data_IF_419059613099
#
_entry.id   IF_419059613099
#
_cell.length_a   1.000
_cell.length_b   1.000
_cell.length_c   1.000
_cell.angle_alpha   90.00
_cell.angle_beta   90.00
_cell.angle_gamma   90.00
#
_symmetry.space_group_name_H-M   'P 1'
#
loop_
_entity.id
_entity.type
_entity.pdbx_description
1 polymer ?
#
# COMPACT_ATOMS: atom_id res chain seq x y z
N UNK A 1 39.78 -6.14 21.38
CA UNK A 1 38.52 -5.39 22.54
C UNK A 1 36.99 -6.03 21.92
N UNK A 2 36.55 -7.23 21.45
CA UNK A 2 36.20 -8.40 21.57
C UNK A 2 34.82 -8.05 22.31
N UNK A 3 33.84 -8.40 21.42
CA UNK A 3 33.08 -9.80 21.32
C UNK A 3 32.61 -10.17 22.44
N UNK A 4 31.18 -10.54 22.50
CA UNK A 4 30.58 -11.22 23.81
C UNK A 4 30.12 -10.13 24.84
N UNK A 5 28.80 -10.10 25.06
CA UNK A 5 27.47 -10.28 25.99
C UNK A 5 26.03 -10.30 25.64
N UNK A 6 25.64 -11.18 24.88
CA UNK A 6 24.31 -11.28 25.03
C UNK A 6 23.87 -12.62 25.05
N UNK A 7 23.95 -13.40 26.16
CA UNK A 7 22.90 -14.99 26.60
C UNK A 7 23.71 -14.72 27.77
N UNK A 8 22.15 -14.18 28.61
CA UNK A 8 22.08 -14.26 30.24
C UNK A 8 20.82 -14.18 30.47
N UNK A 9 19.77 -14.95 30.47
CA UNK A 9 18.96 -14.86 30.81
C UNK A 9 18.61 -16.47 31.69
N UNK A 10 18.91 -16.17 32.89
CA UNK A 10 18.81 -17.42 33.91
C UNK A 10 17.19 -18.45 33.45
N UNK A 11 17.04 -19.34 33.19
CA UNK A 11 15.49 -20.29 33.47
C UNK A 11 15.65 -20.71 35.04
N UNK A 12 14.57 -19.70 35.13
CA UNK A 12 14.26 -20.54 36.88
C UNK A 12 13.42 -21.45 36.64
N UNK A 13 14.07 -22.50 36.77
CA UNK A 13 13.26 -23.93 36.57
C UNK A 13 12.91 -24.55 38.13
N UNK A 14 11.96 -24.60 38.06
CA UNK A 14 11.18 -24.83 39.52
C UNK A 14 11.34 -26.60 39.30
N UNK A 15 12.50 -27.09 39.78
CA UNK A 15 12.17 -28.55 39.93
C UNK A 15 11.25 -28.97 41.17
N UNK A 16 10.27 -29.06 41.31
CA UNK A 16 9.41 -29.99 42.47
C UNK A 16 9.61 -31.39 42.54
N UNK A 17 10.58 -32.02 43.14
CA UNK A 17 10.95 -33.14 43.34
C UNK A 17 9.89 -33.91 44.84
N UNK A 18 9.36 -34.72 44.35
CA UNK A 18 8.25 -35.23 45.72
C UNK A 18 9.20 -36.30 46.21
N UNK A 19 9.93 -36.26 47.49
CA UNK A 19 10.42 -37.06 47.95
C UNK A 19 9.70 -37.92 49.24
N UNK A 20 9.03 -39.09 48.94
CA UNK A 20 8.61 -39.88 49.96
C UNK A 20 9.67 -40.38 50.86
N UNK A 21 9.67 -40.49 51.83
CA UNK A 21 10.66 -41.06 52.68
C UNK A 21 9.98 -42.50 53.30
N UNK A 22 10.33 -43.53 52.61
CA UNK A 22 10.19 -44.71 52.81
C UNK A 22 11.14 -45.13 54.11
N UNK A 23 10.72 -45.25 55.53
CA UNK A 23 11.68 -46.08 56.62
C UNK A 23 11.85 -47.33 56.46
N UNK A 24 12.27 -47.94 56.18
CA UNK A 24 12.44 -49.99 56.28
C UNK A 24 12.71 -50.16 54.77
N UNK A 25 13.23 -51.40 55.36
CA UNK A 25 14.04 -52.46 54.08
C UNK A 25 13.21 -52.65 53.07
N UNK A 26 13.52 -52.67 51.51
CA UNK A 26 12.77 -53.38 50.34
C UNK A 26 12.91 -51.96 49.45
N UNK A 27 13.89 -51.96 48.31
CA UNK A 27 14.06 -50.62 47.43
C UNK A 27 13.74 -52.07 46.34
N UNK A 28 12.71 -51.86 45.23
CA UNK A 28 13.11 -52.16 43.90
C UNK A 28 12.84 -50.06 42.89
N UNK A 29 13.71 -50.07 42.17
CA UNK A 29 14.15 -48.84 41.89
C UNK A 29 12.95 -48.11 41.17
N UNK A 30 12.58 -47.08 41.51
CA UNK A 30 11.89 -45.78 41.30
C UNK A 30 12.05 -44.91 40.09
N UNK A 31 11.80 -44.97 38.27
CA UNK A 31 12.17 -44.01 37.92
C UNK A 31 11.60 -42.64 38.26
N UNK A 32 12.21 -41.80 38.26
CA UNK A 32 12.05 -40.09 38.25
C UNK A 32 11.37 -39.58 37.11
N UNK A 33 10.34 -39.38 36.76
CA UNK A 33 9.88 -38.40 35.65
C UNK A 33 9.64 -37.17 36.21
N UNK A 34 10.55 -35.94 35.51
CA UNK A 34 10.25 -35.47 35.91
C UNK A 34 9.33 -34.56 34.90
N UNK A 35 7.98 -34.10 35.21
CA UNK A 35 7.00 -33.54 34.43
C UNK A 35 7.60 -31.59 34.25
N UNK A 36 7.78 -31.77 33.06
CA UNK A 36 7.99 -30.37 32.99
C UNK A 36 6.76 -29.47 32.75
N UNK A 37 6.06 -28.85 33.52
CA UNK A 37 5.01 -27.99 33.75
C UNK A 37 5.40 -26.61 33.23
N UNK A 38 5.34 -26.91 31.92
CA UNK A 38 5.72 -25.11 30.99
C UNK A 38 4.20 -24.62 31.43
N UNK A 39 3.97 -23.75 32.34
CA UNK A 39 3.22 -22.62 32.74
C UNK A 39 3.04 -22.02 31.44
N UNK A 40 2.20 -21.73 30.80
CA UNK A 40 1.96 -20.63 29.32
C UNK A 40 0.63 -20.40 29.46
N UNK A 41 0.44 -19.18 28.36
CA UNK A 41 -0.75 -18.66 28.27
C UNK A 41 -1.74 -19.10 27.51
N UNK A 42 -1.69 -19.82 26.52
CA UNK A 42 -2.27 -20.66 25.60
C UNK A 42 -3.81 -21.03 26.53
N UNK A 43 -4.46 -20.75 25.52
CA UNK A 43 -6.11 -21.04 26.36
C UNK A 43 -6.21 -20.38 27.58
N UNK A 44 -5.38 -19.17 28.25
CA UNK A 44 -6.12 -19.04 29.62
C UNK A 44 -5.83 -17.41 29.66
N UNK A 45 -6.27 -16.89 27.86
CA UNK A 45 -5.75 -15.62 28.24
C UNK A 45 -7.09 -14.50 29.24
N UNK A 46 -6.54 -13.52 30.10
CA UNK A 46 -7.46 -13.21 30.90
C UNK A 46 -8.41 -13.98 31.97
N UNK A 47 -7.99 -15.12 31.80
CA UNK A 47 -8.61 -16.30 33.06
C UNK A 47 -7.71 -15.69 34.84
N UNK A 48 -8.79 -15.11 35.30
CA UNK A 48 -8.27 -14.75 36.73
C UNK A 48 -7.59 -15.97 37.52
N UNK A 49 -6.58 -16.70 37.83
CA UNK A 49 -5.54 -16.65 38.79
C UNK A 49 -5.83 -16.56 39.69
N UNK A 50 -6.13 -17.16 41.41
CA UNK A 50 -6.48 -16.82 42.52
C UNK A 50 -4.80 -16.64 43.01
N UNK A 51 -4.66 -15.49 43.97
CA UNK A 51 -3.48 -15.06 44.23
C UNK A 51 -3.01 -16.37 44.97
N UNK A 52 -3.62 -17.19 45.93
CA UNK A 52 -2.67 -18.44 46.48
C UNK A 52 -2.10 -19.24 45.45
N UNK A 53 -2.21 -19.49 44.14
CA UNK A 53 -1.92 -20.22 43.39
C UNK A 53 -0.50 -19.92 42.64
N UNK A 54 0.56 -20.62 42.90
CA UNK A 54 2.29 -20.38 42.05
C UNK A 54 2.31 -20.25 41.14
N UNK A 55 2.58 -19.61 40.41
CA UNK A 55 3.13 -19.48 38.84
C UNK A 55 2.88 -18.01 38.28
N UNK A 56 3.29 -18.22 36.69
CA UNK A 56 2.76 -17.13 36.10
C UNK A 56 1.36 -16.67 35.57
N UNK A 57 1.33 -15.57 35.33
CA UNK A 57 -0.12 -15.04 34.75
C UNK A 57 -0.47 -14.30 33.91
N UNK A 58 -1.26 -14.07 33.41
CA UNK A 58 -1.98 -14.42 31.75
C UNK A 58 -3.04 -12.94 31.90
N UNK A 59 -3.56 -12.39 32.63
CA UNK A 59 -4.11 -11.45 33.01
C UNK A 59 -3.45 -9.96 32.48
N UNK A 60 -4.23 -8.62 32.09
CA UNK A 60 -3.60 -8.00 31.63
C UNK A 60 -2.77 -6.61 33.03
N UNK A 61 -3.23 -7.11 33.93
CA UNK A 61 -2.02 -6.51 35.22
C UNK A 61 -0.92 -7.21 35.40
N UNK A 62 -0.08 -8.42 34.76
CA UNK A 62 0.56 -9.12 35.00
C UNK A 62 2.30 -8.51 34.55
N UNK A 63 1.78 -7.20 33.69
CA UNK A 63 2.68 -6.64 33.06
C UNK A 63 3.52 -5.47 34.01
N UNK A 64 2.54 -5.28 34.94
CA UNK A 64 2.69 -3.76 36.36
C UNK A 64 3.65 -4.86 37.08
N UNK A 65 3.02 -6.50 37.48
CA UNK A 65 3.50 -7.30 38.79
C UNK A 65 4.99 -7.77 38.12
N UNK A 66 5.51 -7.94 36.84
CA UNK A 66 6.35 -8.64 36.23
C UNK A 66 6.24 -10.15 36.97
N UNK A 67 4.88 -10.85 36.96
CA UNK A 67 4.83 -12.03 36.65
C UNK A 67 4.17 -12.86 35.44
N UNK A 68 4.25 -12.12 34.14
CA UNK A 68 3.30 -12.50 33.38
C UNK A 68 3.80 -13.87 32.84
N UNK A 69 3.50 -14.74 31.91
CA UNK A 69 4.15 -16.13 31.19
C UNK A 69 5.04 -15.40 30.18
N UNK A 70 5.87 -16.73 30.14
CA UNK A 70 6.83 -16.06 29.15
C UNK A 70 6.13 -15.86 27.54
N UNK A 71 5.31 -16.44 26.82
CA UNK A 71 4.44 -16.32 25.97
C UNK A 71 3.37 -15.68 25.72
N UNK A 72 2.58 -14.36 26.68
CA UNK A 72 1.73 -13.71 27.48
C UNK A 72 1.83 -12.76 26.50
N UNK A 73 2.66 -12.03 25.70
CA UNK A 73 2.84 -11.21 24.71
C UNK A 73 2.46 -11.82 23.24
N UNK A 74 2.70 -13.05 22.90
CA UNK A 74 2.60 -13.40 21.55
C UNK A 74 1.16 -13.89 21.61
N UNK A 75 0.61 -14.71 22.59
CA UNK A 75 -0.21 -14.85 22.65
C UNK A 75 -1.84 -14.57 22.97
N UNK A 76 -1.35 -13.56 24.04
CA UNK A 76 -2.94 -12.45 24.21
C UNK A 76 -2.50 -11.19 23.57
N UNK A 77 -1.56 -10.53 23.77
CA UNK A 77 -1.82 -9.41 23.44
C UNK A 77 -1.37 -9.50 21.62
N UNK A 78 -0.59 -9.77 21.20
CA UNK A 78 -0.13 -9.80 19.35
C UNK A 78 -1.44 -9.95 18.78
N UNK A 79 -1.99 -10.70 18.90
CA UNK A 79 -3.38 -10.88 18.47
C UNK A 79 -4.71 -10.27 17.93
N UNK A 80 -4.05 -9.00 18.99
CA UNK A 80 -5.44 -7.41 18.29
C UNK A 80 -4.74 -7.11 17.90
N UNK A 81 -3.10 -6.69 17.81
CA UNK A 81 -2.30 -6.00 16.94
C UNK A 81 -2.08 -7.16 15.42
N UNK A 82 -2.62 -7.85 14.97
CA UNK A 82 -1.94 -8.81 14.08
C UNK A 82 -2.44 -9.57 13.15
N UNK A 83 -2.34 -9.50 11.48
CA UNK A 83 -3.16 -9.68 10.75
C UNK A 83 -2.55 -11.39 10.38
N UNK A 84 -1.73 -11.60 11.52
CA UNK A 84 -1.33 -13.71 11.21
C UNK A 84 -1.19 -13.99 12.35
N UNK A 85 -1.03 -15.76 11.98
CA UNK A 85 -1.39 -16.61 12.49
C UNK A 85 0.32 -16.73 12.66
N UNK A 86 0.95 -17.41 13.91
CA UNK A 86 2.10 -17.80 14.62
C UNK A 86 1.59 -19.36 15.21
N UNK A 87 3.05 -19.53 15.25
CA UNK A 87 3.09 -20.90 15.78
C UNK A 87 2.21 -20.90 17.83
N UNK A 88 2.26 -19.89 17.88
CA UNK A 88 1.44 -19.21 19.60
C UNK A 88 0.35 -19.32 19.17
N UNK A 89 -0.22 -18.91 18.11
CA UNK A 89 -1.84 -19.15 17.75
C UNK A 89 -2.57 -19.90 17.01
N UNK A 90 -2.46 -20.64 16.46
CA UNK A 90 -2.42 -21.74 16.01
C UNK A 90 -3.48 -23.01 16.83
N UNK A 91 -4.66 -23.09 17.18
CA UNK A 91 -5.38 -23.46 17.82
C UNK A 91 -5.58 -22.54 19.26
N UNK A 92 -5.42 -21.26 18.70
CA UNK A 92 -6.03 -20.15 20.10
C UNK A 92 -7.19 -20.51 20.49
N UNK A 93 -7.89 -20.22 21.87
CA UNK A 93 -8.98 -19.69 21.95
C UNK A 93 -9.96 -18.29 21.26
N UNK A 94 -10.72 -18.39 20.68
CA UNK A 94 -11.01 -17.20 20.49
C UNK A 94 -10.47 -15.73 21.37
N UNK A 95 -10.18 -14.89 20.59
CA UNK A 95 -9.96 -13.72 21.61
C UNK A 95 -10.37 -12.19 20.97
N UNK A 96 -11.15 -11.92 21.89
CA UNK A 96 -12.31 -10.60 21.48
C UNK A 96 -11.29 -9.61 20.89
N UNK A 97 -11.92 -8.84 20.07
CA UNK A 97 -10.92 -7.93 19.23
C UNK A 97 -9.53 -8.14 18.74
N UNK A 98 -9.54 -8.95 18.28
CA UNK A 98 -8.50 -10.04 17.14
C UNK A 98 -9.11 -9.60 16.13
N UNK A 99 -8.45 -8.99 14.53
CA UNK A 99 -8.31 -8.87 13.74
C UNK A 99 -8.55 -10.08 12.67
N UNK A 100 -8.46 -10.56 12.95
CA UNK A 100 -8.25 -12.33 12.06
C UNK A 100 -7.97 -13.77 13.06
N UNK A 101 -8.31 -14.42 12.86
CA UNK A 101 -8.11 -16.14 14.18
C UNK A 101 -7.67 -17.00 13.67
N UNK A 102 -6.70 -17.62 14.50
CA UNK A 102 -6.27 -18.65 14.20
C UNK A 102 -6.82 -20.34 14.71
N UNK A 103 -8.05 -19.66 15.65
CA UNK A 103 -8.64 -21.38 16.22
C UNK A 103 -9.20 -22.03 15.21
N UNK A 104 -9.68 -22.93 15.23
CA UNK A 104 -9.95 -24.70 14.64
C UNK A 104 -10.96 -24.11 13.88
N UNK A 105 -12.26 -23.07 14.33
CA UNK A 105 -13.14 -23.13 13.70
C UNK A 105 -13.15 -21.60 12.84
N UNK A 106 -12.39 -21.10 12.53
CA UNK A 106 -11.68 -20.20 11.74
C UNK A 106 -12.87 -19.98 10.32
N UNK A 107 -11.72 -21.25 9.62
CA UNK A 107 -12.24 -21.35 8.11
C UNK A 107 -14.27 -21.70 8.16
N UNK A 108 -14.68 -22.57 9.06
CA UNK A 108 -15.97 -22.28 9.07
C UNK A 108 -16.67 -20.95 8.90
N UNK A 109 -16.07 -20.47 10.18
CA UNK A 109 -16.63 -18.68 10.01
C UNK A 109 -16.36 -17.75 9.14
N UNK A 110 -15.16 -17.94 8.27
CA UNK A 110 -14.39 -17.66 7.77
C UNK A 110 -13.50 -16.08 7.96
N UNK A 111 -13.25 -16.49 9.04
CA UNK A 111 -11.91 -15.34 9.54
C UNK A 111 -10.77 -15.76 9.93
N UNK A 112 -10.38 -16.72 9.12
CA UNK A 112 -9.00 -17.05 9.41
C UNK A 112 -8.17 -15.43 8.99
N UNK A 113 -6.72 -15.49 9.75
CA UNK A 113 -5.70 -15.04 8.96
C UNK A 113 -5.54 -15.68 7.92
N UNK A 114 -5.08 -14.86 6.81
CA UNK A 114 -4.92 -14.91 5.81
C UNK A 114 -3.51 -16.14 5.50
N UNK A 115 -2.35 -16.56 6.48
CA UNK A 115 -1.39 -17.23 6.48
C UNK A 115 -2.45 -18.71 7.39
N UNK A 116 -3.00 -19.12 7.95
CA UNK A 116 -3.57 -20.37 8.87
C UNK A 116 -3.26 -21.09 8.22
N UNK A 117 -3.27 -21.41 6.96
CA UNK A 117 -3.37 -22.69 6.36
C UNK A 117 -1.91 -23.14 6.32
N UNK A 118 -0.90 -22.02 6.06
CA UNK A 118 0.35 -21.89 6.00
C UNK A 118 1.02 -22.65 7.01
N UNK A 119 0.94 -21.29 8.56
CA UNK A 119 1.54 -21.25 9.49
C UNK A 119 0.95 -22.58 10.18
N UNK A 120 -0.65 -23.04 10.40
CA UNK A 120 -1.57 -23.92 11.10
C UNK A 120 -1.54 -25.30 10.63
N UNK A 121 -1.73 -25.41 9.34
CA UNK A 121 -2.08 -26.57 8.48
C UNK A 121 -0.67 -26.96 7.78
N UNK A 122 0.04 -26.55 7.81
CA UNK A 122 1.54 -27.03 7.32
C UNK A 122 1.40 -26.87 5.44
N UNK A 123 0.67 -26.14 4.70
CA UNK A 123 0.60 -25.65 3.55
C UNK A 123 1.80 -24.55 2.92
N UNK A 124 2.21 -24.70 1.61
CA UNK A 124 3.28 -23.95 1.34
C UNK A 124 2.40 -22.34 1.21
N UNK A 125 3.37 -21.56 1.53
CA UNK A 125 2.68 -20.19 0.83
C UNK A 125 2.85 -20.04 -0.59
N UNK A 126 1.96 -19.39 -1.13
CA UNK A 126 1.51 -18.76 -2.75
C UNK A 126 2.90 -18.76 -3.32
N UNK A 127 3.81 -18.06 -2.49
CA UNK A 127 5.14 -17.87 -3.44
C UNK A 127 6.26 -18.91 -3.06
N UNK A 128 5.91 -19.89 -2.52
CA UNK A 128 6.68 -21.18 -2.85
C UNK A 128 6.33 -21.80 -4.18
N UNK A 129 4.63 -22.12 -4.47
CA UNK A 129 4.40 -22.88 -5.13
C UNK A 129 4.94 -23.09 -6.99
N UNK A 130 5.20 -23.83 -7.43
CA UNK A 130 5.85 -23.39 -8.92
C UNK A 130 4.67 -22.72 -9.83
N UNK A 131 4.97 -22.59 -10.36
CA UNK A 131 4.51 -21.64 -11.30
C UNK A 131 3.64 -22.82 -12.36
N UNK A 132 2.08 -22.68 -12.41
CA UNK A 132 0.99 -22.83 -13.24
C UNK A 132 0.42 -22.59 -14.69
N UNK A 133 0.70 -23.19 -15.60
CA UNK A 133 0.06 -22.49 -17.01
C UNK A 133 -1.46 -22.60 -17.00
N UNK A 134 -1.97 -21.99 -17.31
CA UNK A 134 -3.33 -21.75 -16.97
C UNK A 134 -4.16 -21.38 -18.59
N UNK A 135 -4.65 -22.59 -19.13
CA UNK A 135 -5.15 -22.64 -20.43
C UNK A 135 -6.46 -21.98 -20.02
N UNK A 136 -7.51 -22.13 -18.68
CA UNK A 136 -8.70 -21.71 -18.76
C UNK A 136 -8.65 -21.51 -16.99
N UNK A 137 -9.30 -20.56 -16.98
CA UNK A 137 -9.24 -20.69 -15.41
C UNK A 137 -10.10 -21.53 -14.41
N UNK A 138 -9.31 -21.29 -12.99
CA UNK A 138 -9.90 -22.00 -12.01
C UNK A 138 -10.59 -21.69 -11.17
N UNK A 139 -12.11 -21.25 -11.75
CA UNK A 139 -12.78 -20.27 -10.63
C UNK A 139 -13.90 -21.39 -10.02
N UNK A 140 -14.16 -20.89 -8.65
CA UNK A 140 -15.29 -21.97 -7.68
C UNK A 140 -16.61 -20.84 -8.61
N UNK A 141 -17.12 -22.14 -7.72
CA UNK A 141 -18.78 -21.37 -8.36
C UNK A 141 -19.25 -19.94 -7.79
N UNK A 142 -19.89 -19.27 -9.04
CA UNK A 142 -20.67 -18.25 -8.49
C UNK A 142 -19.90 -17.05 -8.81
N UNK A 143 -18.08 -17.68 -9.57
CA UNK A 143 -16.86 -16.89 -10.50
C UNK A 143 -17.03 -17.05 -11.79
N UNK A 144 -18.21 -16.98 -12.30
CA UNK A 144 -18.54 -17.04 -14.06
C UNK A 144 -17.23 -16.80 -15.06
N UNK A 145 -17.65 -15.12 -14.27
CA UNK A 145 -16.87 -14.42 -15.26
C UNK A 145 -15.37 -13.90 -13.92
N UNK A 146 -14.31 -14.01 -14.05
CA UNK A 146 -13.32 -14.14 -13.48
C UNK A 146 -12.91 -13.06 -12.89
N UNK A 147 -12.95 -12.32 -11.77
CA UNK A 147 -12.78 -10.99 -11.53
C UNK A 147 -11.17 -9.99 -11.65
N UNK A 148 -11.42 -8.95 -11.66
CA UNK A 148 -9.60 -8.17 -12.60
C UNK A 148 -10.16 -7.61 -11.18
N UNK A 149 -8.16 -7.49 -10.17
CA UNK A 149 -7.81 -7.21 -9.18
C UNK A 149 -6.71 -5.35 -10.07
N UNK A 150 -6.94 -4.49 -9.85
CA UNK A 150 -6.22 -3.07 -10.04
C UNK A 150 -5.47 -3.14 -8.61
N UNK A 151 -3.86 -3.48 -8.43
CA UNK A 151 -3.71 -2.95 -7.35
C UNK A 151 -2.07 -2.16 -7.79
N UNK A 152 -2.50 -0.89 -7.62
CA UNK A 152 -1.01 0.48 -7.40
C UNK A 152 -0.56 0.33 -6.15
N UNK A 153 1.22 0.11 -6.44
CA UNK A 153 2.19 0.37 -5.07
C UNK A 153 2.57 2.04 -5.51
N UNK A 154 2.34 3.17 -5.27
CA UNK A 154 2.27 4.54 -6.01
C UNK A 154 4.09 4.67 -5.89
N UNK A 155 4.68 5.20 -6.56
CA UNK A 155 6.19 5.02 -6.80
C UNK A 155 6.86 4.32 -6.96
N UNK A 156 6.53 2.85 -7.20
CA UNK A 156 7.18 2.21 -7.41
C UNK A 156 7.84 1.89 -9.01
N UNK A 157 9.52 2.37 -8.60
CA UNK A 157 9.79 2.48 -9.93
C UNK A 157 10.57 1.34 -10.46
N UNK A 158 10.17 0.82 -11.96
CA UNK A 158 10.51 -0.40 -12.44
C UNK A 158 11.47 -0.48 -12.23
N UNK A 159 12.74 0.38 -12.03
CA UNK A 159 14.12 -0.08 -11.32
C UNK A 159 14.73 -0.89 -10.43
N UNK A 160 13.10 -0.60 -9.58
CA UNK A 160 13.44 -1.33 -8.33
C UNK A 160 13.44 -2.89 -8.01
N UNK A 161 12.41 -3.27 -9.23
CA UNK A 161 12.36 -4.74 -9.75
C UNK A 161 13.20 -5.31 -10.68
N UNK A 162 13.90 -4.35 -11.16
CA UNK A 162 15.33 -5.01 -11.76
C UNK A 162 17.02 -5.00 -10.90
N UNK A 163 16.63 -3.99 -9.64
CA UNK A 163 17.53 -4.38 -9.28
C UNK A 163 17.25 -5.17 -7.38
N UNK A 164 15.69 -5.14 -7.01
CA UNK A 164 15.68 -5.72 -5.86
C UNK A 164 15.14 -6.97 -5.66
N UNK A 165 14.78 -7.35 -6.93
CA UNK A 165 13.77 -8.35 -6.95
C UNK A 165 14.04 -10.14 -6.39
N UNK A 166 15.50 -10.30 -5.79
CA UNK A 166 15.47 -11.07 -4.34
C UNK A 166 15.03 -10.76 -3.32
N UNK A 167 14.97 -9.59 -3.04
CA UNK A 167 14.38 -9.24 -1.85
C UNK A 167 12.81 -9.24 -1.50
N UNK A 168 12.13 -9.56 -2.91
CA UNK A 168 10.80 -9.56 -3.44
C UNK A 168 9.91 -10.41 -3.70
N UNK A 169 9.97 -11.57 -3.19
CA UNK A 169 9.64 -12.92 -3.44
C UNK A 169 7.83 -13.08 -3.90
N UNK A 170 7.15 -12.09 -3.37
CA UNK A 170 5.83 -12.67 -3.85
C UNK A 170 5.84 -11.09 -5.27
N UNK A 171 6.60 -10.29 -5.52
CA UNK A 171 6.36 -9.53 -6.98
C UNK A 171 7.23 -10.52 -7.80
N UNK A 172 8.38 -10.94 -7.35
CA UNK A 172 9.62 -11.81 -8.15
C UNK A 172 8.34 -12.71 -8.41
N UNK A 173 7.83 -13.74 -7.44
CA UNK A 173 7.11 -14.72 -8.61
C UNK A 173 5.96 -14.14 -9.53
N UNK A 174 5.25 -13.00 -9.02
CA UNK A 174 4.31 -12.80 -10.06
C UNK A 174 4.64 -12.64 -11.66
N UNK A 175 6.01 -11.96 -11.31
CA UNK A 175 6.71 -11.57 -12.56
C UNK A 175 7.19 -12.64 -13.60
N UNK A 176 7.36 -13.76 -12.74
CA UNK A 176 7.89 -14.94 -13.14
C UNK A 176 6.89 -16.17 -13.70
N UNK A 177 5.66 -16.07 -12.80
CA UNK A 177 5.03 -16.71 -13.58
C UNK A 177 3.49 -15.99 -14.31
N UNK A 178 3.79 -14.68 -14.46
CA UNK A 178 2.66 -13.87 -15.32
C UNK A 178 3.39 -13.13 -16.25
N UNK A 179 2.84 -12.22 -16.56
CA UNK A 179 2.89 -11.47 -17.85
C UNK A 179 3.70 -10.17 -17.28
N UNK A 180 5.02 -9.96 -17.68
CA UNK A 180 5.84 -8.28 -17.24
C UNK A 180 6.00 -7.85 -18.48
N UNK A 181 6.19 -6.38 -17.78
CA UNK A 181 7.15 -5.61 -19.02
C UNK A 181 8.07 -5.30 -18.29
N UNK A 182 9.27 -4.69 -18.75
CA UNK A 182 10.56 -4.35 -18.02
C UNK A 182 9.88 -2.71 -17.40
N UNK A 183 8.99 -1.93 -17.49
CA UNK A 183 8.42 -0.54 -17.58
C UNK A 183 7.24 -0.09 -18.20
N UNK A 184 6.37 0.13 -17.34
CA UNK A 184 4.80 0.91 -18.25
C UNK A 184 4.80 2.24 -17.73
N UNK A 185 5.02 3.07 -19.08
CA UNK A 185 5.42 4.29 -19.19
C UNK A 185 4.22 5.35 -18.48
N UNK A 186 4.24 5.84 -17.91
CA UNK A 186 3.53 6.68 -17.24
C UNK A 186 3.24 8.16 -18.06
N UNK A 187 1.96 8.60 -17.92
CA UNK A 187 1.71 10.00 -18.69
C UNK A 187 2.44 11.54 -18.20
N UNK A 188 2.27 12.50 -19.12
CA UNK A 188 2.66 13.53 -18.25
C UNK A 188 2.00 14.55 -18.13
N UNK A 189 2.19 14.90 -16.85
CA UNK A 189 3.40 15.20 -15.65
C UNK A 189 3.05 13.86 -14.79
N UNK A 190 4.41 13.13 -14.59
CA UNK A 190 5.29 11.63 -13.99
C UNK A 190 4.15 12.30 -12.35
N UNK A 191 2.97 12.48 -11.94
CA UNK A 191 2.13 12.34 -10.45
C UNK A 191 1.24 11.68 -10.32
N UNK A 192 0.97 11.59 -9.18
CA UNK A 192 -0.16 10.44 -8.75
C UNK A 192 -1.56 10.58 -9.31
N UNK A 193 -1.93 11.48 -9.05
CA UNK A 193 -3.69 11.57 -9.30
C UNK A 193 -3.92 11.51 -10.98
N UNK A 194 -2.78 12.71 -11.50
CA UNK A 194 -2.63 12.19 -13.50
C UNK A 194 -2.75 10.38 -13.80
N UNK A 195 -1.60 10.05 -13.15
CA UNK A 195 -1.67 8.93 -13.55
C UNK A 195 -2.54 7.78 -13.48
N UNK A 196 -2.71 8.06 -11.88
CA UNK A 196 -4.15 7.05 -11.89
C UNK A 196 -5.15 6.70 -12.04
N UNK A 197 -5.57 8.74 -12.51
CA UNK A 197 -6.90 8.24 -13.48
C UNK A 197 -6.86 8.46 -14.77
N UNK A 198 -5.15 8.64 -15.16
CA UNK A 198 -5.12 8.12 -16.77
C UNK A 198 -5.70 6.58 -16.83
N UNK A 199 -5.12 5.70 -16.06
CA UNK A 199 -5.36 4.07 -15.95
C UNK A 199 -6.47 3.60 -16.30
N UNK A 200 -7.37 4.32 -15.16
CA UNK A 200 -8.46 4.16 -15.38
C UNK A 200 -9.36 4.61 -16.42
N UNK A 201 -8.88 5.61 -16.82
CA UNK A 201 -9.71 6.45 -18.21
C UNK A 201 -9.83 5.59 -19.39
N UNK A 202 -8.21 5.39 -19.48
CA UNK A 202 -7.18 5.73 -20.96
C UNK A 202 -7.15 6.90 -21.82
N UNK A 203 -7.23 8.13 -20.80
CA UNK A 203 -7.16 9.55 -21.56
C UNK A 203 -5.98 10.31 -21.02
N UNK A 204 -5.22 10.95 -21.62
CA UNK A 204 -4.74 11.56 -21.37
C UNK A 204 -4.72 13.22 -20.34
N UNK A 205 -3.94 13.12 -19.65
CA UNK A 205 -4.21 14.19 -18.63
C UNK A 205 -5.34 15.98 -19.02
N UNK A 206 -4.64 15.72 -20.25
CA UNK A 206 -5.06 17.44 -20.98
C UNK A 206 -6.42 16.57 -21.36
N UNK A 207 -7.28 15.34 -21.52
CA UNK A 207 -8.37 15.23 -21.71
C UNK A 207 -9.40 14.46 -20.44
N UNK A 208 -8.93 14.20 -19.49
CA UNK A 208 -9.40 13.74 -18.60
C UNK A 208 -9.84 15.08 -17.05
N UNK A 209 -8.58 16.09 -17.46
CA UNK A 209 -9.15 16.93 -16.92
C UNK A 209 -8.05 17.19 -15.89
N UNK A 210 -7.30 15.66 -14.85
CA UNK A 210 -6.75 16.10 -13.97
C UNK A 210 -5.30 16.06 -13.98
N UNK A 211 -4.56 17.37 -14.63
CA UNK A 211 -3.43 17.78 -14.78
C UNK A 211 -2.47 17.63 -14.10
N UNK A 212 -2.48 17.78 -12.59
CA UNK A 212 -1.55 17.42 -11.68
C UNK A 212 -2.55 17.41 -10.03
N UNK A 213 -1.48 16.86 -9.13
CA UNK A 213 -2.03 17.25 -8.01
C UNK A 213 -2.62 18.25 -7.03
N UNK A 214 -2.10 19.59 -7.66
CA UNK A 214 -2.67 20.71 -8.02
C UNK A 214 -2.61 21.58 -9.04
N UNK A 215 -3.75 21.82 -9.51
CA UNK A 215 -4.46 22.78 -10.67
C UNK A 215 -5.25 24.24 -10.04
N UNK A 216 -5.47 25.21 -11.09
CA UNK A 216 -6.58 26.36 -11.10
C UNK A 216 -7.19 26.24 -12.30
N UNK A 217 -8.25 26.43 -11.89
CA UNK A 217 -9.74 26.24 -13.66
C UNK A 217 -9.93 27.41 -13.40
N UNK A 218 -10.05 28.36 -14.11
CA UNK A 218 -10.31 29.78 -14.63
C UNK A 218 -11.31 30.54 -15.02
N UNK A 219 -12.32 29.05 -15.38
CA UNK A 219 -13.93 29.01 -15.52
C UNK A 219 -14.60 28.43 -14.55
N UNK A 220 -13.79 27.65 -13.44
CA UNK A 220 -14.90 27.46 -11.75
C UNK A 220 -14.37 28.36 -10.86
N UNK A 221 -13.07 29.39 -11.13
CA UNK A 221 -12.27 30.07 -10.66
C UNK A 221 -12.55 29.24 -9.29
N UNK A 222 -11.87 28.60 -9.46
CA UNK A 222 -11.57 27.31 -8.02
C UNK A 222 -10.20 26.56 -8.26
N UNK A 223 -9.60 26.17 -7.03
CA UNK A 223 -8.13 25.44 -6.91
C UNK A 223 -8.47 24.37 -6.57
N UNK A 224 -8.12 23.56 -7.23
CA UNK A 224 -7.94 21.68 -6.89
C UNK A 224 -6.46 21.67 -6.33
N UNK A 225 -6.83 20.80 -4.60
CA UNK A 225 -5.34 20.46 -4.05
C UNK A 225 -6.01 18.89 -3.19
N UNK A 226 -4.46 17.88 -3.09
CA UNK A 226 -5.20 16.70 -2.46
C UNK A 226 -5.66 16.73 -0.94
N UNK A 227 -4.97 18.01 -0.59
CA UNK A 227 -5.58 18.25 0.77
C UNK A 227 -7.21 19.11 1.19
N UNK A 228 -7.37 19.55 -0.36
CA UNK A 228 -8.43 20.48 -0.08
C UNK A 228 -10.09 19.34 -0.47
N UNK A 229 -11.06 20.17 -0.13
CA UNK A 229 -12.37 19.65 -0.38
C UNK A 229 -12.85 19.35 -1.73
N UNK A 230 -12.36 20.66 -2.93
CA UNK A 230 -12.23 20.72 -4.21
C UNK A 230 -11.93 19.03 -4.79
N UNK A 231 -11.25 18.41 -3.87
CA UNK A 231 -11.18 17.02 -4.36
C UNK A 231 -12.21 16.20 -4.75
N UNK A 232 -13.01 16.40 -4.48
CA UNK A 232 -14.45 16.03 -4.39
C UNK A 232 -15.57 16.65 -5.48
N UNK A 233 -15.32 17.50 -5.94
CA UNK A 233 -15.96 18.37 -6.48
C UNK A 233 -16.01 17.27 -8.14
N UNK A 234 -17.16 17.00 -8.65
CA UNK A 234 -16.89 16.16 -9.86
C UNK A 234 -16.82 17.01 -11.27
N UNK A 235 -16.85 18.43 -11.01
CA UNK A 235 -16.70 18.90 -12.24
C UNK A 235 -14.70 19.64 -12.67
N UNK A 236 -14.13 18.57 -11.59
CA UNK A 236 -12.62 18.25 -12.37
C UNK A 236 -12.26 17.35 -12.88
N UNK A 237 -13.52 15.81 -12.84
CA UNK A 237 -13.12 14.56 -13.14
C UNK A 237 -14.08 14.56 -14.35
N UNK A 238 -13.30 14.18 -15.77
CA UNK A 238 -13.99 14.25 -16.87
C UNK A 238 -13.79 12.69 -17.26
N UNK A 239 -13.97 12.32 -18.19
CA UNK A 239 -13.81 10.84 -19.27
C UNK A 239 -14.54 9.78 -18.09
N UNK A 240 -14.67 9.02 -18.52
CA UNK A 240 -15.31 7.39 -17.79
C UNK A 240 -14.68 6.80 -16.97
N UNK A 241 -14.33 6.55 -16.13
CA UNK A 241 -13.82 5.59 -15.26
C UNK A 241 -13.96 4.23 -15.46
N UNK A 242 -12.94 3.12 -15.51
CA UNK A 242 -13.38 1.46 -15.72
C UNK A 242 -14.33 1.48 -15.22
N UNK A 243 -14.57 1.30 -14.09
CA UNK A 243 -15.63 1.22 -12.45
C UNK A 243 -16.99 1.58 -13.15
N UNK A 244 -17.19 2.85 -13.61
CA UNK A 244 -18.45 3.31 -13.77
C UNK A 244 -18.94 2.50 -15.67
N UNK A 245 -17.76 2.52 -16.48
CA UNK A 245 -17.70 1.89 -17.46
C UNK A 245 -18.28 0.22 -17.94
N UNK A 246 -17.85 -0.52 -16.04
CA UNK A 246 -17.91 -1.68 -15.95
C UNK A 246 -19.30 -1.92 -15.28
N UNK A 247 -20.01 -0.99 -14.77
CA UNK A 247 -21.44 -0.94 -14.23
C UNK A 247 -22.36 -0.61 -14.76
N UNK A 248 -22.22 0.09 -16.12
CA UNK A 248 -23.28 0.50 -17.50
C UNK A 248 -23.01 -0.69 -18.04
N UNK A 249 -22.28 -1.86 -18.00
CA UNK A 249 -22.15 -3.18 -18.58
C UNK A 249 -22.64 -3.70 -17.47
N UNK A 250 -23.34 -3.58 -16.42
CA UNK A 250 -24.22 -4.27 -15.43
C UNK A 250 -23.23 -5.60 -14.48
N UNK A 251 -21.87 -5.23 -14.14
CA UNK A 251 -20.86 -6.06 -13.30
C UNK A 251 -20.66 -4.85 -12.21
N UNK A 252 -20.49 -5.36 -11.39
CA UNK A 252 -20.17 -4.80 -10.44
C UNK A 252 -18.65 -3.73 -9.74
N UNK A 253 -18.40 -3.00 -9.22
CA UNK A 253 -16.99 -2.07 -9.06
C UNK A 253 -16.89 -1.63 -7.54
N UNK A 254 -15.49 -2.55 -6.70
CA UNK A 254 -15.02 -2.39 -5.07
C UNK A 254 -14.15 -1.61 -5.32
N UNK A 255 -14.25 -0.35 -5.05
CA UNK A 255 -12.38 0.36 -4.87
C UNK A 255 -12.13 0.85 -3.79
N UNK A 256 -11.16 0.33 -2.98
CA UNK A 256 -10.48 -0.08 -1.94
C UNK A 256 -9.55 1.07 -2.14
N UNK A 257 -9.82 2.50 -2.15
CA UNK A 257 -9.02 3.66 -2.49
C UNK A 257 -8.36 3.88 -3.81
N UNK A 258 -9.04 4.71 -4.16
CA UNK A 258 -8.30 4.84 -6.29
C UNK A 258 -8.57 6.42 -6.28
N UNK A 259 -7.98 7.49 -6.93
CA UNK A 259 -8.47 8.56 -7.16
C UNK A 259 -9.44 8.93 -7.68
N UNK A 260 -10.22 9.72 -7.51
CA UNK A 260 -11.44 9.60 -8.38
C UNK A 260 -13.16 8.43 -8.03
N UNK A 261 -12.51 7.50 -7.43
CA UNK A 261 -13.30 6.49 -6.56
C UNK A 261 -13.87 7.07 -5.32
N UNK A 262 -13.97 8.20 -4.81
CA UNK A 262 -14.62 8.64 -3.56
C UNK A 262 -15.21 10.08 -4.24
N UNK A 263 -15.36 10.29 -5.67
CA UNK A 263 -16.27 11.63 -6.00
C UNK A 263 -17.21 10.93 -6.89
N UNK A 264 -18.37 11.60 -7.19
CA UNK A 264 -19.47 11.15 -7.46
C UNK A 264 -19.57 11.75 -9.11
N UNK A 265 -18.43 11.18 -10.02
CA UNK A 265 -18.65 11.11 -11.47
C UNK A 265 -20.00 10.41 -12.53
N UNK A 266 -19.58 11.88 -12.94
CA UNK A 266 -21.69 11.49 -14.06
C UNK A 266 -22.39 10.84 -12.93
N UNK A 267 -22.58 11.43 -11.71
CA UNK A 267 -23.65 11.45 -10.93
C UNK A 267 -23.46 9.90 -10.30
N UNK A 268 -22.51 9.15 -10.53
CA UNK A 268 -22.53 7.66 -9.77
C UNK A 268 -21.13 7.53 -9.20
N UNK A 269 -21.27 6.92 -8.18
CA UNK A 269 -20.23 5.99 -6.94
C UNK A 269 -19.91 4.93 -7.76
N UNK A 270 -18.90 4.16 -7.62
CA UNK A 270 -18.36 2.69 -7.44
C UNK A 270 -19.36 2.02 -6.87
N UNK A 271 -19.75 0.50 -6.90
CA UNK A 271 -20.87 -0.11 -5.91
C UNK A 271 -20.66 -0.29 -4.88
N UNK A 272 -19.21 -0.53 -4.27
CA UNK A 272 -18.56 -0.21 -3.18
C UNK A 272 -17.74 0.24 -3.24
N UNK A 273 -17.03 1.48 -2.32
CA UNK A 273 -15.94 2.67 -2.19
C UNK A 273 -15.70 3.00 -0.93
N UNK A 274 -14.10 3.31 -0.74
CA UNK A 274 -13.83 3.84 0.54
C UNK A 274 -13.06 5.31 0.21
N UNK A 275 -13.81 5.74 1.36
CA UNK A 275 -13.00 7.69 1.29
C UNK A 275 -11.66 7.48 1.79
N UNK A 276 -10.58 8.09 0.64
CA UNK A 276 -9.59 7.90 1.14
C UNK A 276 -8.80 8.36 2.71
N UNK A 277 -8.25 7.39 3.14
CA UNK A 277 -7.79 7.83 4.54
C UNK A 277 -6.25 7.06 4.90
N UNK A 278 -5.37 7.39 4.86
CA UNK A 278 -3.88 7.09 5.19
C UNK A 278 -3.63 6.31 6.13
N UNK A 279 -4.51 6.37 7.52
CA UNK A 279 -4.17 5.76 8.40
C UNK A 279 -4.89 4.22 8.63
N UNK A 280 -5.72 3.56 7.05
CA UNK A 280 -6.08 2.37 7.34
C UNK A 280 -4.79 1.93 6.42
N UNK A 281 -4.71 0.70 7.73
CA UNK A 281 -3.07 -0.25 7.38
C UNK A 281 -3.63 -0.94 5.90
N UNK A 282 -2.52 -1.40 5.24
CA UNK A 282 -2.59 -2.06 4.41
C UNK A 282 -3.17 -3.73 4.33
N UNK A 283 -2.54 -4.04 5.33
CA UNK A 283 -3.40 -4.91 5.92
C UNK A 283 -4.96 -5.03 6.14
N UNK A 284 -6.03 -4.32 6.50
CA UNK A 284 -7.11 -3.66 6.49
C UNK A 284 -7.40 -3.36 4.87
N UNK A 285 -6.92 -2.95 4.57
CA UNK A 285 -7.68 -2.63 2.52
C UNK A 285 -6.85 -3.89 1.96
N UNK A 286 -6.21 -5.11 2.30
CA UNK A 286 -6.64 -6.35 1.51
C UNK A 286 -7.51 -6.69 2.33
N UNK A 287 -7.35 -7.00 3.49
CA UNK A 287 -8.86 -7.85 4.70
C UNK A 287 -10.30 -7.27 3.48
N UNK A 288 -10.57 -5.99 3.36
CA UNK A 288 -11.20 -5.64 2.99
C UNK A 288 -11.40 -6.06 1.20
N UNK A 289 -10.67 -6.07 0.82
CA UNK A 289 -10.99 -6.73 -1.27
C UNK A 289 -11.80 -8.34 -0.52
N UNK A 290 -10.59 -8.60 -0.22
CA UNK A 290 -10.85 -10.46 0.62
C UNK A 290 -12.19 -10.92 0.88
N UNK A 291 -12.92 -9.65 1.78
CA UNK A 291 -14.02 -9.68 2.32
C UNK A 291 -15.10 -9.36 1.09
N UNK A 292 -14.90 -8.14 0.55
CA UNK A 292 -15.49 -8.15 -0.72
C UNK A 292 -15.82 -9.21 -1.74
N UNK A 293 -14.62 -10.27 -2.26
CA UNK A 293 -14.71 -11.33 -2.57
C UNK A 293 -15.66 -12.53 -2.16
N UNK A 294 -16.04 -12.62 -0.76
CA UNK A 294 -16.84 -13.50 -0.10
C UNK A 294 -17.81 -13.15 0.22
N UNK A 295 -18.26 -11.81 -0.49
CA UNK A 295 -19.64 -12.13 -0.59
C UNK A 295 -20.50 -12.49 -1.57
N UNK A 296 -21.98 -12.60 -1.97
CA UNK A 296 -22.80 -13.25 -2.20
C UNK A 296 -22.51 -12.76 -4.06
N UNK A 297 -22.94 -13.74 -5.28
CA UNK A 297 -22.98 -13.37 -6.28
C UNK A 297 -23.56 -12.07 -6.79
N UNK A 298 -24.52 -11.73 -6.29
CA UNK A 298 -25.43 -10.33 -6.29
C UNK A 298 -25.00 -9.24 -5.58
N UNK A 299 -23.94 -9.46 -4.86
CA UNK A 299 -23.25 -8.72 -4.29
C UNK A 299 -22.03 -7.95 -4.39
N UNK A 300 -20.87 -8.65 -4.94
CA UNK A 300 -20.00 -9.06 -5.64
C UNK A 300 -19.49 -8.60 -6.42
N UNK A 301 -18.17 -7.53 -6.21
CA UNK A 301 -17.62 -7.02 -7.64
C UNK A 301 -17.04 -7.93 -8.10
N UNK A 302 -16.72 -7.34 -9.74
CA UNK A 302 -16.39 -7.83 -10.65
C UNK A 302 -15.34 -7.19 -11.16
N UNK A 303 -14.79 -5.90 -10.59
CA UNK A 303 -13.91 -4.77 -10.99
C UNK A 303 -13.13 -4.73 -9.43
N UNK A 304 -12.07 -4.75 -9.06
CA UNK A 304 -11.67 -4.14 -7.80
C UNK A 304 -10.23 -3.28 -8.16
N UNK A 305 -10.26 -2.15 -6.93
CA UNK A 305 -9.06 -1.69 -7.10
C UNK A 305 -8.22 -1.46 -5.64
N UNK A 306 -6.73 -1.55 -5.56
CA UNK A 306 -6.49 -1.78 -4.19
C UNK A 306 -5.01 -0.28 -4.39
N UNK A 307 -5.21 -0.21 -3.36
CA UNK A 307 -3.67 1.58 -3.48
C UNK A 307 -3.18 0.92 -2.46
N UNK A 308 -1.58 1.07 -2.12
CA UNK A 308 -0.54 1.55 -1.27
C UNK A 308 -0.15 2.68 -1.52
N UNK A 309 0.20 3.78 -0.34
CA UNK A 309 1.63 4.74 -0.67
C UNK A 309 2.57 4.40 -0.67
N UNK A 310 3.47 2.84 -0.45
CA UNK A 310 4.57 2.83 -0.41
C UNK A 310 4.74 2.05 -1.69
N UNK A 311 6.27 2.16 -2.65
CA UNK A 311 7.24 3.16 -1.99
C UNK A 311 7.64 4.61 -2.20
N UNK A 312 6.49 5.46 -2.66
CA UNK A 312 6.25 6.30 -2.81
C UNK A 312 6.82 7.36 -1.44
N UNK A 313 6.12 7.09 -0.64
CA UNK A 313 6.49 8.05 0.89
C UNK A 313 7.70 7.72 1.54
N UNK A 314 8.20 6.69 1.40
CA UNK A 314 9.16 6.18 1.68
C UNK A 314 10.57 6.58 0.47
N UNK A 315 10.20 6.56 -0.92
CA UNK A 315 11.12 7.23 -1.61
C UNK A 315 11.07 8.92 -1.48
N UNK A 316 9.96 10.06 -0.96
CA UNK A 316 10.34 10.75 -0.76
C UNK A 316 11.05 11.01 0.59
N UNK A 317 10.66 10.88 1.49
CA UNK A 317 11.35 10.56 2.79
C UNK A 317 13.40 10.34 2.80
N UNK A 318 13.32 9.33 2.16
CA UNK A 318 14.82 8.98 2.37
C UNK A 318 15.77 9.22 0.97
N UNK A 319 14.24 8.96 -0.47
CA UNK A 319 15.76 9.07 -1.75
C UNK A 319 15.13 7.48 -2.39
N UNK A 320 15.48 7.20 -3.68
CA UNK A 320 14.69 5.96 -4.55
C UNK A 320 15.95 4.93 -3.72
N UNK A 321 17.15 5.33 -3.12
CA UNK A 321 18.69 4.68 -2.81
C UNK A 321 18.64 4.23 -1.55
N UNK A 322 17.74 3.72 -0.36
CA UNK A 322 17.76 3.69 0.53
C UNK A 322 17.75 2.96 1.31
N UNK A 323 17.84 2.67 2.47
CA UNK A 323 17.55 1.15 3.91
C UNK A 323 15.97 1.70 3.84
N UNK A 324 15.70 2.58 3.81
CA UNK A 324 13.98 3.21 3.68
C UNK A 324 13.33 2.96 2.75
N UNK A 325 13.80 3.50 1.75
CA UNK A 325 13.44 2.37 0.54
C UNK A 325 12.73 0.95 0.31
N UNK A 326 14.09 0.49 0.73
CA UNK A 326 14.07 -1.33 0.98
C UNK A 326 13.43 -1.59 1.86
N UNK A 327 12.99 -1.21 2.72
CA UNK A 327 11.68 -1.87 3.63
C UNK A 327 10.31 -1.47 3.46
N UNK A 328 10.63 -0.35 2.64
CA UNK A 328 9.50 -0.09 2.28
C UNK A 328 8.96 -1.02 0.98
N UNK A 329 9.60 -1.06 0.00
CA UNK A 329 9.23 -2.19 -1.06
C UNK A 329 9.20 -3.68 -0.36
N UNK A 330 9.75 -4.05 0.70
CA UNK A 330 9.44 -5.66 1.72
C UNK A 330 8.43 -5.47 2.11
N UNK A 331 7.75 -4.20 1.99
CA UNK A 331 6.15 -4.16 2.87
C UNK A 331 5.10 -4.35 1.64
N UNK A 332 5.80 -3.37 0.82
CA UNK A 332 4.46 -3.93 -0.36
C UNK A 332 4.80 -5.65 -0.75
N UNK A 333 5.73 -5.99 -1.14
CA UNK A 333 5.88 -7.27 -1.51
C UNK A 333 4.83 -8.15 -0.76
N UNK A 334 4.94 -8.08 0.92
CA UNK A 334 4.09 -8.38 1.86
C UNK A 334 2.86 -8.44 1.48
N UNK A 335 2.54 -7.07 1.49
CA UNK A 335 1.38 -6.74 0.69
C UNK A 335 0.86 -7.48 -0.21
N UNK A 336 1.23 -7.50 -1.22
CA UNK A 336 0.90 -8.63 -1.94
C UNK A 336 0.78 -10.28 -1.42
N UNK A 337 1.91 -10.82 -1.03
CA UNK A 337 2.04 -12.01 -0.40
C UNK A 337 0.88 -12.45 0.01
N UNK A 338 0.17 -10.99 1.18
CA UNK A 338 -1.37 -11.27 2.04
C UNK A 338 -2.29 -11.49 0.94
N UNK A 339 -2.56 -10.71 -0.12
CA UNK A 339 -3.43 -10.82 -0.85
C UNK A 339 -3.48 -12.27 -1.54
N UNK A 340 -2.06 -12.76 -1.88
CA UNK A 340 -2.44 -13.86 -2.91
C UNK A 340 -2.34 -14.94 -2.17
N UNK A 341 -1.83 -15.21 -0.90
CA UNK A 341 -2.47 -16.11 -0.12
C UNK A 341 -4.11 -16.35 0.93
N UNK A 342 -4.23 -15.49 0.60
CA UNK A 342 -5.61 -14.84 0.54
C UNK A 342 -6.56 -15.44 -0.41
N UNK A 343 -5.88 -15.07 -1.66
CA UNK A 343 -6.96 -15.66 -2.69
C UNK A 343 -6.70 -17.17 -3.08
N UNK A 344 -4.98 -17.55 -2.37
CA UNK A 344 -5.08 -19.12 -2.46
C UNK A 344 -6.56 -19.48 -1.36
N UNK A 345 -6.01 -19.17 -0.31
CA UNK A 345 -6.95 -19.78 0.47
C UNK A 345 -8.35 -20.13 0.32
N UNK A 346 -9.30 -19.36 -0.89
CA UNK A 346 -10.65 -18.77 -1.16
C UNK A 346 -10.41 -19.84 -2.60
N UNK A 347 -9.37 -20.57 -3.06
CA UNK A 347 -9.07 -21.29 -4.48
C UNK A 347 -9.49 -20.15 -5.84
N UNK A 348 -8.96 -18.99 -5.76
CA UNK A 348 -9.29 -17.70 -6.24
C UNK A 348 -7.33 -17.26 -6.98
N UNK A 349 -6.62 -17.68 -6.80
CA UNK A 349 -5.58 -17.43 -7.29
C UNK A 349 -5.09 -17.69 -8.81
N UNK A 350 -6.05 -18.68 -8.91
CA UNK A 350 -5.86 -19.07 -10.57
C UNK A 350 -7.33 -18.92 -11.27
N UNK A 351 -7.73 -18.30 -10.63
CA UNK A 351 -9.29 -17.59 -11.43
C UNK A 351 -9.19 -15.88 -11.31
N UNK A 352 -8.66 -15.19 -10.49
CA UNK A 352 -8.13 -14.03 -10.52
C UNK A 352 -7.43 -12.96 -11.48
N UNK A 353 -8.13 -12.11 -12.39
CA UNK A 353 -6.64 -11.35 -13.09
C UNK A 353 -5.88 -10.26 -12.04
N UNK A 354 -4.96 -10.32 -12.11
CA UNK A 354 -4.17 -9.35 -11.03
C UNK A 354 -3.48 -8.72 -11.93
N UNK A 355 -3.50 -7.17 -12.03
CA UNK A 355 -3.07 -6.52 -12.63
C UNK A 355 -1.76 -5.78 -11.37
N UNK A 356 -0.79 -5.96 -11.31
CA UNK A 356 0.09 -4.53 -10.50
C UNK A 356 0.81 -4.25 -11.10
N UNK A 357 0.88 -2.54 -10.89
CA UNK A 357 0.97 -1.41 -11.52
C UNK A 357 1.65 -0.37 -10.59
N UNK A 358 2.17 0.57 -11.15
CA UNK A 358 2.38 1.70 -10.51
C UNK A 358 2.28 3.09 -11.24
N UNK A 359 1.80 4.20 -10.70
CA UNK A 359 1.61 5.44 -11.30
C UNK A 359 3.14 6.12 -11.78
N UNK A 360 3.95 6.10 -11.37
CA UNK A 360 5.20 6.74 -11.91
C UNK A 360 6.29 6.22 -10.85
N UNK A 361 7.40 6.64 -11.30
CA UNK A 361 9.04 6.06 -10.37
C UNK A 361 8.81 7.40 -9.71
N UNK A 362 10.42 7.07 -9.09
CA UNK A 362 11.15 7.94 -8.00
C UNK A 362 12.40 8.50 -8.58
N UNK A 363 12.82 9.79 -8.14
CA UNK A 363 14.21 10.17 -8.75
C UNK A 363 14.53 10.98 -7.27
N UNK A 364 15.93 10.92 -6.97
CA UNK A 364 16.49 11.62 -6.14
C UNK A 364 17.15 13.21 -6.59
N UNK A 365 16.58 14.03 -5.60
CA UNK A 365 17.10 15.43 -5.53
C UNK A 365 17.80 16.02 -5.09
N UNK A 366 18.29 17.18 -5.19
CA UNK A 366 19.60 17.47 -4.28
C UNK A 366 19.24 19.52 -4.57
N UNK A 367 19.61 20.11 -3.26
CA UNK A 367 19.64 21.05 -2.90
C UNK A 367 20.63 22.11 -4.40
N UNK A 368 21.66 21.10 -4.32
CA UNK A 368 22.73 22.09 -5.72
C UNK A 368 21.57 22.14 -7.12
N UNK A 369 20.80 21.51 -7.11
CA UNK A 369 20.43 20.98 -8.51
C UNK A 369 18.94 21.87 -8.66
N UNK A 370 18.75 23.35 -8.33
CA UNK A 370 17.89 23.97 -8.02
C UNK A 370 18.05 24.82 -8.49
N UNK A 371 16.94 25.54 -9.59
CA UNK A 371 16.89 26.92 -10.46
C UNK A 371 16.32 27.55 -9.61
N UNK A 372 16.38 28.71 -9.12
CA UNK A 372 15.40 30.01 -8.60
C UNK A 372 15.11 30.54 -10.09
N UNK A 373 14.02 31.24 -9.35
CA UNK A 373 13.14 32.44 -10.18
C UNK A 373 13.95 33.73 -10.39
N UNK A 374 14.04 33.75 -9.03
CA UNK A 374 14.52 35.31 -8.65
C UNK A 374 15.66 35.94 -9.66
N UNK A 375 17.11 34.14 -9.72
CA UNK A 375 17.99 34.94 -10.82
C UNK A 375 18.06 34.94 -11.88
N UNK A 376 16.01 35.20 -11.91
CA UNK A 376 15.89 35.34 -13.73
C UNK A 376 15.06 36.78 -14.05
N UNK A 377 14.43 36.95 -12.46
CA UNK A 377 13.57 38.22 -12.89
C UNK A 377 13.89 38.30 -11.06
N UNK A 378 14.01 40.23 -11.39
CA UNK A 378 14.14 41.34 -10.62
C UNK A 378 12.85 41.34 -9.40
N UNK A 379 12.04 40.94 -10.16
CA UNK A 379 10.51 40.89 -9.20
C UNK A 379 9.74 39.43 -9.50
N UNK A 380 9.12 38.76 -8.58
CA UNK A 380 8.33 37.90 -8.89
C UNK A 380 6.80 38.40 -8.45
N UNK A 381 6.08 38.33 -9.96
CA UNK A 381 4.64 39.11 -9.49
C UNK A 381 3.91 37.79 -10.21
N UNK A 382 4.30 37.01 -10.08
CA UNK A 382 3.70 35.32 -10.79
C UNK A 382 3.21 34.39 -10.44
N UNK A 383 2.69 33.35 -10.00
CA UNK A 383 2.60 32.41 -9.46
C UNK A 383 3.36 31.58 -9.94
N UNK A 384 3.68 30.21 -9.34
CA UNK A 384 4.53 29.35 -10.42
C UNK A 384 4.21 27.47 -9.45
N UNK A 385 3.58 26.87 -9.75
CA UNK A 385 3.99 25.20 -9.30
C UNK A 385 5.03 24.87 -9.77
N UNK A 386 6.02 25.05 -8.40
CA UNK A 386 7.10 24.41 -8.36
C UNK A 386 7.65 22.97 -8.62
N UNK A 387 8.67 22.60 -8.41
CA UNK A 387 9.43 21.06 -9.11
C UNK A 387 9.64 20.91 -10.71
N UNK A 388 9.80 19.51 -10.98
CA UNK A 388 10.27 18.96 -12.16
C UNK A 388 9.63 19.03 -13.33
N UNK A 389 8.11 19.32 -12.64
CA UNK A 389 7.41 19.90 -14.02
C UNK A 389 6.40 20.90 -14.11
N UNK A 390 7.17 22.13 -13.53
CA UNK A 390 6.60 23.84 -13.15
C UNK A 390 5.77 24.70 -14.25
N UNK A 391 5.52 24.85 -13.73
CA UNK A 391 4.05 26.21 -14.45
C UNK A 391 4.10 27.25 -14.01
N UNK A 392 4.23 28.25 -14.70
CA UNK A 392 3.58 29.46 -14.66
C UNK A 392 2.46 30.08 -14.75
N UNK A 393 1.79 31.04 -13.84
CA UNK A 393 0.40 31.89 -14.32
C UNK A 393 0.62 32.93 -13.45
N UNK A 394 0.22 34.38 -13.75
CA UNK A 394 -0.65 34.89 -13.46
C UNK A 394 -1.30 35.34 -11.62
N UNK A 395 -0.19 36.30 -11.13
CA UNK A 395 -0.42 35.72 -9.36
C UNK A 395 -2.04 36.29 -9.04
N UNK A 396 -2.58 37.33 -9.70
CA UNK A 396 -4.43 37.51 -9.98
C UNK A 396 -4.95 37.29 -10.45
N UNK A 397 -6.09 35.54 -9.98
CA UNK A 397 -6.71 35.09 -10.64
C UNK A 397 -8.15 35.49 -10.44
N UNK A 398 -9.12 35.45 -11.05
CA UNK A 398 -9.11 35.10 -12.52
C UNK A 398 -9.08 36.29 -13.14
N UNK A 399 -8.87 37.74 -12.61
CA UNK A 399 -8.43 38.78 -13.34
C UNK A 399 -7.53 38.18 -14.68
N UNK A 400 -6.59 38.38 -14.33
CA UNK A 400 -5.47 38.58 -14.87
C UNK A 400 -4.46 37.16 -16.09
N UNK A 401 -5.80 36.06 -15.75
CA UNK A 401 -5.19 34.69 -16.29
C UNK A 401 -5.06 34.84 -17.56
N UNK A 402 -5.80 35.55 -18.71
CA UNK A 402 -5.88 35.50 -20.01
C UNK A 402 -4.96 36.58 -20.55
N UNK A 403 -4.39 37.61 -19.82
CA UNK A 403 -3.83 38.77 -19.76
C UNK A 403 -2.15 38.73 -19.75
N UNK A 404 -2.13 38.15 -18.92
CA UNK A 404 -0.60 37.32 -18.36
C UNK A 404 0.56 37.17 -19.53
N UNK A 405 1.22 37.99 -20.03
CA UNK A 405 1.85 37.82 -20.89
C UNK A 405 3.20 36.80 -20.70
N UNK A 406 2.59 35.17 -21.26
CA UNK A 406 3.23 34.43 -21.11
C UNK A 406 4.32 34.32 -21.98
N UNK A 407 3.92 34.54 -23.13
CA UNK A 407 5.10 34.99 -23.95
C UNK A 407 6.48 35.62 -24.00
N UNK A 408 6.01 36.92 -23.33
CA UNK A 408 7.49 37.57 -22.60
C UNK A 408 8.10 36.69 -21.70
N UNK A 409 7.50 36.39 -20.43
CA UNK A 409 7.99 35.47 -19.88
C UNK A 409 8.46 33.88 -20.29
N UNK A 410 8.12 33.51 -20.93
CA UNK A 410 9.04 32.17 -22.21
C UNK A 410 10.03 33.05 -22.43
N UNK A 411 10.27 33.95 -23.42
CA UNK A 411 11.06 34.34 -23.85
C UNK A 411 12.64 35.37 -23.10
N UNK A 412 11.47 35.59 -21.65
CA UNK A 412 13.14 36.51 -20.72
C UNK A 412 13.27 35.05 -19.69
N UNK A 413 12.76 33.91 -20.09
CA UNK A 413 13.32 32.38 -19.35
C UNK A 413 14.33 31.64 -20.91
N UNK A 414 14.43 32.44 -21.84
CA UNK A 414 14.97 31.55 -22.42
C UNK A 414 16.51 31.86 -23.22
N UNK A 415 17.25 30.80 -23.02
CA UNK A 415 18.89 31.15 -23.24
C UNK A 415 19.36 32.12 -22.28
N UNK A 416 18.86 31.49 -21.12
CA UNK A 416 19.79 32.97 -20.06
C UNK A 416 20.64 33.00 -19.70
N UNK A 417 21.12 31.75 -19.23
CA UNK A 417 22.69 30.87 -18.77
C UNK A 417 22.81 30.04 -19.28
N UNK A 418 24.37 29.68 -18.97
CA UNK A 418 25.04 28.42 -19.69
C UNK A 418 25.85 27.61 -18.58
N UNK A 419 25.78 26.74 -17.95
CA UNK A 419 24.15 25.82 -18.19
C UNK A 419 22.89 26.25 -17.96
N UNK A 420 21.79 25.98 -18.11
CA UNK A 420 20.67 26.59 -17.53
C UNK A 420 19.46 24.90 -17.96
N UNK A 421 19.30 24.49 -16.77
CA UNK A 421 18.96 23.23 -16.27
C UNK A 421 17.36 22.80 -16.20
N UNK A 422 16.72 23.58 -17.20
CA UNK A 422 15.24 23.90 -17.53
C UNK A 422 15.19 24.73 -18.78
N UNK A 423 13.94 24.58 -19.84
CA UNK A 423 13.90 24.65 -21.13
C UNK A 423 12.48 25.36 -20.85
N UNK A 424 12.14 26.74 -20.93
CA UNK A 424 10.24 27.15 -20.88
C UNK A 424 10.03 27.01 -22.10
N UNK A 425 8.58 27.20 -22.67
CA UNK A 425 7.72 26.22 -23.54
C UNK A 425 6.61 26.98 -23.11
N UNK A 426 5.89 27.81 -24.20
CA UNK A 426 4.38 27.65 -24.46
C UNK A 426 3.87 26.32 -24.56
N UNK A 427 3.06 25.72 -24.08
CA UNK A 427 2.55 24.60 -23.58
C UNK A 427 2.61 23.86 -25.29
N UNK A 428 2.15 24.91 -26.36
CA UNK A 428 1.47 24.34 -27.39
C UNK A 428 2.69 23.85 -28.39
N UNK A 429 3.74 24.50 -27.90
CA UNK A 429 5.27 24.11 -28.37
C UNK A 429 5.88 22.93 -27.55
N UNK A 430 5.54 22.53 -26.64
CA UNK A 430 6.14 21.26 -25.94
C UNK A 430 6.11 19.70 -26.79
N UNK A 431 7.05 18.91 -26.38
CA UNK A 431 6.93 17.86 -27.53
C UNK A 431 5.73 17.19 -27.66
N UNK A 432 4.85 16.85 -28.44
CA UNK A 432 3.37 16.46 -29.35
C UNK A 432 3.30 15.24 -28.53
N UNK A 433 4.38 14.55 -28.08
CA UNK A 433 4.15 13.32 -27.31
C UNK A 433 3.40 13.16 -25.91
N UNK A 434 3.73 14.78 -25.12
CA UNK A 434 3.31 14.55 -24.34
C UNK A 434 1.93 14.93 -23.98
N UNK A 435 1.16 15.16 -25.27
CA UNK A 435 -0.02 15.47 -24.66
C UNK A 435 -0.34 16.20 -23.72
N UNK A 436 -0.01 17.56 -23.64
CA UNK A 436 0.25 18.23 -22.56
C UNK A 436 -0.49 19.63 -22.51
N UNK A 437 -1.16 20.09 -23.40
CA UNK A 437 -1.82 21.75 -23.59
C UNK A 437 -2.98 21.62 -23.52
N UNK A 438 -4.02 20.78 -24.16
CA UNK A 438 -5.52 21.25 -24.81
C UNK A 438 -6.61 20.92 -23.49
N UNK A 439 -6.01 21.70 -22.06
CA UNK A 439 -6.51 22.20 -21.19
C UNK A 439 -6.79 23.36 -20.68
N UNK A 440 -7.33 24.18 -20.07
CA UNK A 440 -7.51 25.46 -19.31
C UNK A 440 -6.93 25.30 -18.34
N UNK A 441 -6.14 24.21 -17.79
CA UNK A 441 -6.04 24.00 -16.05
C UNK A 441 -4.23 23.85 -16.12
N UNK A 442 -4.06 23.63 -18.05
CA UNK A 442 -2.51 23.98 -17.85
C UNK A 442 -2.07 25.15 -18.56
N UNK A 443 -1.85 25.77 -17.60
CA UNK A 443 -1.11 27.13 -17.82
C UNK A 443 -0.32 27.25 -18.54
N UNK A 444 0.18 28.27 -19.65
CA UNK A 444 0.50 28.86 -20.96
C UNK A 444 1.84 28.09 -20.99
N UNK A 445 2.71 28.75 -19.68
CA UNK A 445 4.04 28.71 -19.45
C UNK A 445 4.34 27.82 -18.49
N UNK A 446 5.17 26.62 -19.34
CA UNK A 446 5.49 25.65 -19.22
C UNK A 446 7.12 25.16 -18.59
N UNK A 447 8.13 25.16 -17.86
CA UNK A 447 9.52 24.36 -17.42
C UNK A 447 9.71 23.27 -17.62
N UNK A 448 10.15 22.55 -18.75
CA UNK A 448 10.48 21.69 -18.95
C UNK A 448 12.01 21.45 -18.09
N UNK A 449 12.09 20.24 -17.18
CA UNK A 449 13.21 20.91 -16.02
C UNK A 449 14.33 19.23 -16.21
N UNK A 450 15.47 19.56 -16.70
CA UNK A 450 16.19 18.32 -16.71
C UNK A 450 15.93 17.67 -15.73
N UNK A 451 16.75 16.20 -15.54
CA UNK A 451 16.62 15.05 -14.74
C UNK A 451 17.56 15.23 -13.82
N UNK A 452 16.80 15.27 -12.01
CA UNK A 452 17.00 15.97 -10.82
C UNK A 452 17.39 17.23 -10.50
N UNK A 453 17.03 18.17 -11.45
CA UNK A 453 16.61 19.57 -11.36
C UNK A 453 15.36 19.31 -10.79
N UNK A 454 14.99 20.39 -10.48
CA UNK A 454 13.80 21.60 -9.93
C UNK A 454 13.72 22.99 -10.34
N UNK A 455 12.80 23.19 -10.51
CA UNK A 455 12.40 25.11 -10.58
C UNK A 455 11.95 25.59 -9.40
N UNK A 456 12.51 26.64 -9.03
CA UNK A 456 11.19 26.91 -7.72
C UNK A 456 11.28 28.46 -7.57
N UNK A 457 10.70 29.06 -6.97
CA UNK A 457 10.37 30.44 -6.93
C UNK A 457 11.54 31.12 -6.35
#
# INVERSE_FOLDING_TARGET
>A
MTWENRFGKLFSTILLCLHDPCLGWGCPRTQTQCLLLTVSCRHKCDEPRGESVPGCRCDSSCKKRGDCCWDYEDTCVAPTRSWRCTNFRCGETRIAGSHCSCSDDCLQKKDCCVNYNNVCKGEIPWAEEPCVSLETPQCPAGFDLPPVILFSMDGFRAEYLETWSSLLPNIEKLKTCGTHSKYMRAAYPTKTFPNHYTIVTGLYPESHGIIDNNMYDVNLDKSFSLSGVEKFDPSWWKGQPVWLTAMYQNLKAGTFFWPGSDVEINGTYPTLYTVFNSSVTYEERISGILKWLDYTKSERPDFYTLYIEEPDSSGHSFGPVSGGVIKALQVADQALGMLMDGLKQRNLHNCVNLIVLADHGMEKTYCKQIEYMTDYFKQIDFYIYAGPAARIRAKKVPQDYYTFDSEGIVKNLTCKRSPQHFKPYLTPDLPKRFHYANNIRIDKVHLLVDRQWLVVR
#
